data_IF_262101429665
#
_entry.id   IF_262101429665
#
_cell.length_a   1.000
_cell.length_b   1.000
_cell.length_c   1.000
_cell.angle_alpha   90.00
_cell.angle_beta   90.00
_cell.angle_gamma   90.00
#
_symmetry.space_group_name_H-M   'P 1'
#
loop_
_entity.id
_entity.type
_entity.pdbx_description
1 polymer ?
#
# COMPACT_ATOMS: atom_id res chain seq x y z
N UNK A 1 3.05 21.24 7.01
CA UNK A 1 3.73 20.31 5.85
C UNK A 1 4.45 21.15 4.82
N UNK A 2 5.72 20.59 4.73
CA UNK A 2 6.99 21.38 3.64
C UNK A 2 6.27 21.26 2.27
N UNK A 3 4.97 21.25 1.66
CA UNK A 3 5.22 20.96 0.35
C UNK A 3 4.87 19.53 -0.15
N UNK A 4 5.25 18.33 0.33
CA UNK A 4 5.09 16.92 0.26
C UNK A 4 3.42 16.52 0.07
N UNK A 5 2.76 17.18 1.21
CA UNK A 5 0.93 16.87 1.55
C UNK A 5 0.66 17.07 -0.07
N UNK A 6 0.78 17.92 -0.90
CA UNK A 6 0.30 18.71 -1.77
C UNK A 6 0.42 17.53 -2.91
N UNK A 7 1.68 17.46 -3.24
CA UNK A 7 2.69 16.39 -4.37
C UNK A 7 1.88 14.52 -4.09
N UNK A 8 1.44 14.07 -2.54
CA UNK A 8 1.50 13.17 -2.93
C UNK A 8 -0.58 12.96 -2.52
N UNK A 9 -0.95 14.19 -2.09
CA UNK A 9 -2.34 13.82 -2.54
C UNK A 9 -2.89 13.98 -4.06
N UNK A 10 -1.98 14.95 -5.16
CA UNK A 10 -1.93 14.64 -6.33
C UNK A 10 -2.02 13.24 -6.57
N UNK A 11 -0.67 12.68 -6.07
CA UNK A 11 -0.77 10.63 -6.34
C UNK A 11 -1.81 10.06 -6.10
N UNK A 12 -2.63 10.18 -4.96
CA UNK A 12 -3.62 9.47 -4.43
C UNK A 12 -4.42 10.12 -5.39
N UNK A 13 -5.23 11.18 -5.66
CA UNK A 13 -5.65 11.56 -6.43
C UNK A 13 -6.23 10.64 -8.27
N UNK A 14 -4.93 11.13 -8.74
CA UNK A 14 -4.03 10.53 -9.99
C UNK A 14 -4.65 8.64 -9.69
N UNK A 15 -4.07 8.40 -8.88
CA UNK A 15 -4.42 7.20 -8.62
C UNK A 15 -6.15 6.71 -8.77
N UNK A 16 -6.51 7.65 -7.94
CA UNK A 16 -8.28 7.34 -7.96
C UNK A 16 -8.73 7.62 -8.68
N UNK A 17 -8.29 8.62 -9.94
CA UNK A 17 -9.01 9.20 -10.86
C UNK A 17 -8.57 8.11 -12.15
N UNK A 18 -7.54 7.36 -12.58
CA UNK A 18 -6.84 6.54 -13.37
C UNK A 18 -6.50 5.13 -13.57
N UNK A 19 -7.21 4.79 -12.44
CA UNK A 19 -7.00 3.65 -12.09
C UNK A 19 -8.33 2.85 -12.37
N UNK A 20 -8.40 1.34 -12.01
CA UNK A 20 -9.28 0.74 -11.27
C UNK A 20 -8.87 -0.30 -10.33
N UNK A 21 -9.87 -1.24 -9.41
CA UNK A 21 -9.76 -1.94 -8.69
C UNK A 21 -8.11 -1.70 -7.88
N UNK A 22 -7.98 -0.60 -7.32
CA UNK A 22 -6.83 0.17 -6.40
C UNK A 22 -7.20 -0.30 -4.86
N UNK A 23 -6.67 -1.09 -4.23
CA UNK A 23 -7.15 -1.37 -3.00
C UNK A 23 -6.50 -0.41 -2.26
N UNK A 24 -7.01 0.63 -0.84
CA UNK A 24 -6.35 1.25 -0.34
C UNK A 24 -6.48 0.95 1.11
N UNK A 25 -5.65 0.87 2.00
CA UNK A 25 -5.49 0.51 3.61
C UNK A 25 -5.04 2.10 4.03
N UNK A 26 -5.87 2.72 4.70
CA UNK A 26 -6.19 3.95 5.13
C UNK A 26 -5.73 3.71 6.63
N UNK A 27 -4.63 3.59 7.62
CA UNK A 27 -4.16 3.22 8.59
C UNK A 27 -4.14 4.40 10.00
N UNK A 28 -4.62 4.67 10.52
CA UNK A 28 -4.76 5.66 11.47
C UNK A 28 -5.67 7.37 10.47
N UNK A 29 -5.96 8.07 11.71
CA UNK A 29 -6.71 9.00 11.52
C UNK A 29 -6.41 10.07 9.91
N UNK A 30 -4.94 10.22 10.11
CA UNK A 30 -4.31 11.17 8.62
C UNK A 30 -4.37 10.29 7.99
N UNK A 31 -4.38 9.57 7.54
CA UNK A 31 -4.38 8.86 6.41
C UNK A 31 -6.13 8.34 5.73
N UNK A 32 -6.21 8.45 6.93
CA UNK A 32 -8.32 8.26 6.81
C UNK A 32 -8.23 9.80 6.02
N UNK A 33 -8.32 10.58 6.66
CA UNK A 33 -8.58 12.01 6.54
C UNK A 33 -8.11 11.88 5.02
N UNK A 34 -6.67 12.10 4.56
CA UNK A 34 -6.20 12.08 3.28
C UNK A 34 -6.94 11.31 1.77
N UNK A 35 -7.60 9.95 2.08
CA UNK A 35 -8.36 9.04 1.56
C UNK A 35 -9.87 9.01 1.50
N UNK A 36 -9.87 10.59 2.26
CA UNK A 36 -11.80 10.73 2.23
C UNK A 36 -12.32 10.66 0.91
N UNK A 37 -11.84 11.70 -0.11
CA UNK A 37 -12.03 11.09 -1.15
C UNK A 37 -12.01 10.09 -2.92
N UNK A 38 -11.38 9.24 -2.21
CA UNK A 38 -11.74 7.94 -2.99
C UNK A 38 -12.87 7.64 -3.25
N UNK A 39 -12.99 7.18 -4.25
CA UNK A 39 -14.24 6.51 -4.74
C UNK A 39 -14.32 4.97 -4.29
N UNK A 40 -15.24 4.66 -3.57
CA UNK A 40 -15.57 2.73 -3.25
C UNK A 40 -16.46 2.22 -4.03
N UNK A 41 -16.83 2.85 -5.04
CA UNK A 41 -17.27 1.77 -5.97
C UNK A 41 -16.33 1.66 -7.07
N UNK A 42 -15.21 2.12 -7.40
CA UNK A 42 -14.12 2.00 -7.96
C UNK A 42 -13.04 1.29 -7.76
N UNK A 43 -12.93 1.10 -6.15
CA UNK A 43 -11.55 1.19 -5.07
C UNK A 43 -12.16 0.32 -3.90
N UNK A 44 -11.35 -0.74 -3.23
CA UNK A 44 -11.26 -0.92 -1.48
C UNK A 44 -10.69 0.14 -1.49
N UNK A 45 -11.67 0.86 -0.10
CA UNK A 45 -10.67 1.63 1.03
C UNK A 45 -11.42 0.34 2.30
N UNK A 46 -10.41 0.11 2.81
CA UNK A 46 -10.11 -0.26 4.19
C UNK A 46 -9.43 0.64 5.13
N UNK A 47 -10.32 1.19 6.48
CA UNK A 47 -9.96 1.91 7.17
C UNK A 47 -9.85 1.03 8.72
N UNK A 48 -9.10 1.76 10.00
CA UNK A 48 -8.82 1.61 11.22
C UNK A 48 -8.10 2.19 11.76
N UNK A 49 -7.46 1.73 12.76
CA UNK A 49 -6.31 2.19 13.80
C UNK A 49 -4.93 2.05 12.92
N UNK A 50 -4.00 2.83 13.59
CA UNK A 50 -2.36 2.67 13.35
C UNK A 50 -2.11 1.38 13.84
N UNK A 51 -0.61 0.80 12.70
CA UNK A 51 -0.07 0.05 13.37
C UNK A 51 0.90 -0.46 14.99
N UNK A 52 1.14 1.40 14.97
CA UNK A 52 1.82 1.77 16.05
C UNK A 52 1.63 1.16 17.61
N UNK A 53 2.63 0.63 17.99
CA UNK A 53 1.97 -0.04 19.70
C UNK A 53 0.99 0.83 20.30
N UNK A 54 1.20 2.29 20.06
CA UNK A 54 0.34 3.39 20.93
C UNK A 54 -1.27 2.92 20.51
N UNK A 55 -1.55 2.61 19.26
CA UNK A 55 -2.80 2.42 18.51
C UNK A 55 -2.99 0.71 18.24
N UNK A 56 -2.54 -0.01 18.12
CA UNK A 56 -2.29 -1.28 17.51
C UNK A 56 -3.42 -2.37 18.64
N UNK A 57 -3.78 -1.82 19.65
CA UNK A 57 -4.49 -3.01 20.80
C UNK A 57 -5.97 -2.35 20.45
N UNK A 58 -6.17 -1.12 19.80
CA UNK A 58 -7.44 -0.32 19.91
C UNK A 58 -7.81 -0.75 18.64
N UNK A 59 -7.84 -2.35 18.24
CA UNK A 59 -8.05 -3.03 16.79
C UNK A 59 -7.74 -2.36 15.41
N UNK A 60 -6.37 -2.67 15.55
CA UNK A 60 -5.58 -2.87 14.60
C UNK A 60 -5.80 -4.33 14.05
N UNK A 61 -5.18 -4.95 15.29
CA UNK A 61 -5.26 -6.62 15.06
C UNK A 61 -6.45 -7.47 14.81
N UNK A 62 -6.41 -8.17 14.35
CA UNK A 62 -7.85 -8.71 13.82
C UNK A 62 -8.60 -8.72 12.91
N UNK A 63 -8.45 -7.14 12.14
CA UNK A 63 -8.73 -6.73 10.50
C UNK A 63 -8.78 -7.51 9.75
N UNK A 64 -7.98 -8.40 9.95
CA UNK A 64 -7.71 -9.10 8.50
C UNK A 64 -6.85 -8.37 7.27
N UNK A 65 -6.53 -6.87 7.22
CA UNK A 65 -6.25 -6.39 6.35
C UNK A 65 -5.41 -7.00 5.18
N UNK A 66 -4.56 -7.80 5.28
CA UNK A 66 -3.88 -8.31 3.97
C UNK A 66 -4.99 -9.63 2.99
N UNK A 67 -5.76 -10.42 4.00
CA UNK A 67 -6.30 -11.54 3.35
C UNK A 67 -7.97 -10.76 2.57
N UNK A 68 -8.12 -9.73 3.22
CA UNK A 68 -9.61 -9.05 2.71
C UNK A 68 -8.86 -8.37 1.75
N UNK A 69 -8.00 -8.15 1.36
CA UNK A 69 -7.41 -7.59 0.18
C UNK A 69 -7.41 -8.43 -0.99
N UNK A 70 -7.04 -9.36 -0.34
CA UNK A 70 -6.93 -10.47 -1.66
C UNK A 70 -7.89 -10.94 -1.94
N UNK A 71 -9.09 -11.46 -0.81
CA UNK A 71 -10.14 -12.11 -1.09
C UNK A 71 -10.90 -10.72 -2.40
N UNK A 72 -11.22 -9.53 -2.15
CA UNK A 72 -11.30 -8.75 -2.78
C UNK A 72 -10.73 -8.28 -4.13
N UNK A 73 -9.58 -8.71 -4.15
CA UNK A 73 -9.04 -8.59 -5.77
C UNK A 73 -9.29 -10.18 -6.26
N UNK A 74 -9.54 -11.02 -5.85
CA UNK A 74 -9.67 -12.75 -6.46
C UNK A 74 -11.19 -12.11 -6.65
N UNK A 75 -12.15 -11.54 -6.00
CA UNK A 75 -13.24 -11.26 -6.64
C UNK A 75 -13.73 -10.06 -7.55
N UNK A 76 -12.42 -9.68 -7.93
CA UNK A 76 -12.42 -8.41 -9.08
C UNK A 76 -11.46 -9.61 -10.43
N UNK A 77 -11.26 -10.79 -9.85
CA UNK A 77 -10.40 -11.50 -11.24
C UNK A 77 -8.84 -10.75 -11.20
N UNK A 78 -8.36 -9.75 -10.13
CA UNK A 78 -7.49 -9.98 -9.76
C UNK A 78 -6.17 -10.78 -9.61
N UNK A 79 -4.48 -10.60 -9.46
CA UNK A 79 -4.23 -11.81 -8.82
C UNK A 79 -3.89 -11.03 -7.61
N UNK A 80 -3.74 -12.09 -6.80
CA UNK A 80 -3.65 -11.38 -4.95
C UNK A 80 -2.12 -11.01 -5.04
N UNK A 81 -2.06 -10.73 -3.63
CA UNK A 81 -0.55 -9.67 -3.20
C UNK A 81 0.17 -10.94 -2.45
N UNK A 82 1.38 -11.42 -3.05
CA UNK A 82 1.87 -12.28 -1.90
C UNK A 82 2.68 -11.60 -0.91
N UNK A 83 2.42 -11.14 0.31
CA UNK A 83 2.40 -10.48 1.32
C UNK A 83 4.06 -10.89 2.37
N UNK A 84 4.61 -12.17 1.49
CA UNK A 84 5.93 -13.04 2.27
C UNK A 84 6.98 -11.73 1.81
N UNK A 85 8.13 -11.62 2.81
CA UNK A 85 9.07 -10.72 2.36
C UNK A 85 9.97 -11.92 1.58
N UNK A 86 10.09 -11.81 0.38
CA UNK A 86 11.82 -12.47 0.05
C UNK A 86 12.96 -12.37 1.05
N UNK A 87 13.61 -13.35 0.75
CA UNK A 87 15.21 -13.59 1.67
C UNK A 87 15.88 -12.86 1.82
N UNK A 88 17.00 -12.22 2.09
CA UNK A 88 17.83 -11.66 2.39
C UNK A 88 18.35 -11.53 0.79
N UNK A 89 18.80 -13.25 0.57
CA UNK A 89 19.86 -13.72 -0.58
C UNK A 89 18.98 -13.30 -1.61
N UNK A 90 17.70 -13.59 -1.73
CA UNK A 90 17.09 -12.89 -2.79
C UNK A 90 17.14 -11.70 -3.23
N UNK A 91 16.89 -10.33 -2.10
CA UNK A 91 16.64 -9.30 -2.48
C UNK A 91 18.59 -8.69 -2.95
N UNK A 92 19.24 -9.48 -2.03
CA UNK A 92 20.63 -9.24 -2.46
C UNK A 92 20.58 -9.58 -3.58
N UNK A 93 20.74 -10.89 -4.69
CA UNK A 93 20.56 -11.22 -5.90
C UNK A 93 19.98 -10.22 -6.95
N UNK A 94 18.77 -9.73 -6.32
CA UNK A 94 17.85 -8.83 -7.36
C UNK A 94 17.96 -7.06 -7.73
N UNK A 95 18.84 -7.07 -6.46
CA UNK A 95 19.29 -5.67 -6.62
C UNK A 95 20.75 -5.20 -6.62
N UNK A 96 21.43 -6.23 -6.01
CA UNK A 96 23.04 -6.00 -5.90
C UNK A 96 23.44 -5.85 -7.40
N UNK A 97 22.94 -7.10 -8.06
CA UNK A 97 23.81 -7.98 -9.27
C UNK A 97 23.62 -6.12 -11.02
N UNK A 98 23.11 -5.33 -10.48
CA UNK A 98 23.18 -4.22 -11.25
C UNK A 98 24.29 -3.04 -10.64
N UNK A 99 24.77 -2.93 -9.80
CA UNK A 99 25.87 -1.86 -9.29
C UNK A 99 27.50 -2.36 -10.00
N UNK A 100 27.89 -3.26 -10.68
CA UNK A 100 29.39 -3.82 -10.72
C UNK A 100 29.51 -3.97 -11.85
N UNK A 101 29.34 -3.46 -13.48
CA UNK A 101 29.42 -3.34 -14.62
C UNK A 101 30.17 -1.82 -15.20
N UNK A 102 30.62 -1.05 -14.26
CA UNK A 102 31.66 -0.19 -14.82
C UNK A 102 33.08 0.12 -13.69
N UNK A 103 34.11 -0.85 -14.62
CA UNK A 103 35.16 -0.47 -14.37
C UNK A 103 36.02 -1.56 -14.85
N UNK A 104 36.36 -1.42 -16.04
CA UNK A 104 37.24 -2.28 -17.07
C UNK A 104 37.46 -1.42 -18.30
N UNK A 105 38.28 -0.56 -18.13
CA UNK A 105 37.92 0.09 -20.35
C UNK A 105 39.32 1.32 -19.80
#
# INVERSE_FOLDING_TARGET
>A
GQGWETFTDRVIGHLNEEREGVVFLLWGSYAQKKGSFIDRNRHLVLEGPHPSPLSAHRGFFGQKWFSRTNEWLASKGLPAVDWALPDQATLEARYRGSAGKQAQG
#
